data_IF_033531573940
#
_entry.id   IF_033531573940
#
_cell.length_a   1.000
_cell.length_b   1.000
_cell.length_c   1.000
_cell.angle_alpha   90.00
_cell.angle_beta   90.00
_cell.angle_gamma   90.00
#
_symmetry.space_group_name_H-M   'P 1'
#
loop_
_entity.id
_entity.type
_entity.pdbx_description
1 polymer ?
#
# COMPACT_ATOMS: atom_id res chain seq x y z
N UNK A 1 -17.40 18.30 -9.55
CA UNK A 1 -16.89 19.39 -7.92
C UNK A 1 -15.24 18.80 -8.18
N UNK A 2 -14.75 19.82 -8.40
CA UNK A 2 -13.42 19.79 -8.15
C UNK A 2 -12.98 19.90 -6.59
N UNK A 3 -12.45 18.36 -5.56
CA UNK A 3 -12.12 19.33 -4.44
C UNK A 3 -10.97 19.03 -4.62
N UNK A 4 -10.11 20.09 -4.50
CA UNK A 4 -8.97 19.93 -4.45
C UNK A 4 -8.09 20.15 -3.24
N UNK A 5 -7.36 19.03 -2.74
CA UNK A 5 -6.82 19.14 -1.82
C UNK A 5 -5.20 19.14 -2.14
N UNK A 6 -4.92 20.30 -1.53
CA UNK A 6 -3.21 20.83 -2.16
C UNK A 6 -2.57 19.72 -1.93
N UNK A 7 -1.27 18.89 -2.29
CA UNK A 7 -0.28 18.26 -1.56
C UNK A 7 0.57 18.70 -0.49
N UNK A 8 0.45 18.24 0.54
CA UNK A 8 2.18 18.85 1.56
C UNK A 8 3.06 18.95 0.90
N UNK A 9 3.65 19.96 1.14
CA UNK A 9 5.14 20.55 1.03
C UNK A 9 6.00 19.19 1.50
N UNK A 10 7.46 19.54 0.54
CA UNK A 10 8.37 18.74 0.80
C UNK A 10 8.32 16.74 0.56
N UNK A 11 6.70 16.75 -0.09
CA UNK A 11 6.60 15.70 -1.14
C UNK A 11 7.73 15.24 -2.34
N UNK A 12 8.46 14.00 -2.34
CA UNK A 12 8.64 13.70 -3.78
C UNK A 12 8.01 13.00 -4.84
N UNK A 13 8.86 12.45 -5.65
CA UNK A 13 7.63 12.22 -6.80
C UNK A 13 6.72 11.40 -6.41
N UNK A 14 7.42 10.02 -5.84
CA UNK A 14 6.51 8.22 -5.18
C UNK A 14 5.43 9.19 -4.62
N UNK A 15 5.42 10.08 -3.59
CA UNK A 15 4.46 10.74 -2.31
C UNK A 15 3.79 11.47 -3.00
N UNK A 16 4.17 12.62 -3.96
CA UNK A 16 2.94 13.40 -5.02
C UNK A 16 2.50 12.31 -5.60
N UNK A 17 2.89 11.26 -6.59
CA UNK A 17 1.83 10.39 -7.54
C UNK A 17 0.82 10.06 -6.04
N UNK A 18 0.76 9.50 -5.39
CA UNK A 18 -0.04 8.64 -4.54
C UNK A 18 -0.75 9.71 -4.12
N UNK A 19 -0.42 10.83 -3.77
CA UNK A 19 -1.38 12.07 -2.62
C UNK A 19 -2.05 12.79 -4.06
N UNK A 20 -2.08 12.88 -5.20
CA UNK A 20 -2.74 12.99 -6.61
C UNK A 20 -3.72 12.18 -6.67
N UNK A 21 -2.93 10.93 -6.92
CA UNK A 21 -4.26 10.27 -7.50
C UNK A 21 -5.12 9.08 -6.59
N UNK A 22 -5.32 9.82 -5.48
CA UNK A 22 -6.25 9.38 -4.06
C UNK A 22 -7.01 10.25 -3.94
N UNK A 23 -6.08 11.46 -4.00
CA UNK A 23 -7.61 13.20 -3.55
C UNK A 23 -7.88 13.47 -5.08
N UNK A 24 -7.91 12.71 -6.01
CA UNK A 24 -8.37 13.03 -7.43
C UNK A 24 -9.73 12.16 -7.54
N UNK A 25 -9.80 10.76 -7.21
CA UNK A 25 -10.71 10.03 -7.18
C UNK A 25 -11.65 10.15 -5.74
N UNK A 26 -10.96 10.71 -4.49
CA UNK A 26 -11.97 10.72 -2.95
C UNK A 26 -11.67 11.91 -2.76
N UNK A 27 -12.53 12.73 -2.13
CA UNK A 27 -12.78 13.52 -1.43
C UNK A 27 -12.65 13.02 0.00
N UNK A 28 -12.02 14.57 0.34
CA UNK A 28 -11.45 13.50 2.24
C UNK A 28 -11.70 15.22 2.70
N UNK A 29 -12.82 16.14 2.33
CA UNK A 29 -13.01 17.33 3.07
C UNK A 29 -13.72 17.77 4.37
N UNK A 30 -14.23 16.40 4.36
CA UNK A 30 -15.23 16.35 5.87
C UNK A 30 -13.90 15.38 7.06
N UNK A 31 -12.99 14.45 6.57
CA UNK A 31 -11.92 13.43 6.71
C UNK A 31 -10.74 13.89 7.32
N UNK A 32 -10.43 14.79 7.95
CA UNK A 32 -8.98 15.26 8.02
C UNK A 32 -7.97 14.39 8.67
N UNK A 33 -8.55 13.47 9.36
CA UNK A 33 -7.82 12.53 10.32
C UNK A 33 -7.31 11.52 8.85
N UNK A 34 -8.03 10.96 7.95
CA UNK A 34 -7.62 10.90 7.41
C UNK A 34 -6.98 11.30 5.65
N UNK A 35 -7.12 12.43 5.68
CA UNK A 35 -6.12 13.40 5.09
C UNK A 35 -4.69 13.34 5.72
N UNK A 36 -4.06 13.33 7.24
CA UNK A 36 -3.39 13.20 7.86
C UNK A 36 -2.28 11.61 7.71
N UNK A 37 -3.53 10.59 7.58
CA UNK A 37 -2.82 9.26 7.44
C UNK A 37 -2.48 8.91 5.95
N UNK A 38 -3.07 9.98 4.86
CA UNK A 38 -2.42 10.07 3.42
C UNK A 38 -1.26 11.01 3.20
N UNK A 39 -1.09 12.11 3.95
CA UNK A 39 0.30 12.72 4.18
C UNK A 39 1.36 11.83 4.38
N UNK A 40 0.97 10.86 5.59
CA UNK A 40 1.78 9.88 6.25
C UNK A 40 2.71 8.83 5.02
N UNK A 41 1.39 8.39 4.36
CA UNK A 41 1.56 7.16 3.76
C UNK A 41 2.49 7.73 2.31
N UNK A 42 2.04 9.24 2.16
CA UNK A 42 3.20 9.66 0.82
C UNK A 42 4.27 9.73 1.12
N UNK A 43 4.67 10.41 2.68
CA UNK A 43 5.97 10.50 2.90
C UNK A 43 6.71 9.08 3.13
N UNK A 44 5.86 8.09 3.50
CA UNK A 44 6.57 6.44 3.50
C UNK A 44 7.03 6.20 1.90
N UNK A 45 5.90 6.61 0.76
CA UNK A 45 6.57 6.04 -0.31
C UNK A 45 7.37 7.30 -1.35
N UNK A 46 7.36 7.82 -0.47
CA UNK A 46 9.07 8.83 -1.03
C UNK A 46 9.88 7.76 -0.25
N UNK A 47 10.12 7.58 0.74
CA UNK A 47 11.11 6.67 1.53
C UNK A 47 11.50 5.36 0.84
N UNK A 48 10.67 4.75 0.23
CA UNK A 48 10.23 3.55 0.03
C UNK A 48 11.43 3.61 -1.38
N UNK A 49 10.82 4.66 -2.31
CA UNK A 49 11.42 4.97 -3.74
C UNK A 49 13.01 5.58 -3.53
N UNK A 50 13.36 6.28 -2.41
CA UNK A 50 14.56 6.89 -2.22
C UNK A 50 15.20 5.27 -1.71
N UNK A 51 14.92 4.08 -1.00
CA UNK A 51 15.55 3.00 -0.58
C UNK A 51 15.51 2.01 -1.72
N UNK A 52 15.20 2.03 -2.70
CA UNK A 52 14.92 0.86 -3.76
C UNK A 52 15.80 1.93 -4.77
N UNK A 53 15.73 3.40 -4.78
CA UNK A 53 17.08 3.89 -5.63
C UNK A 53 18.38 3.16 -5.30
N UNK A 54 18.64 3.54 -4.03
CA UNK A 54 19.96 2.62 -3.00
C UNK A 54 20.40 1.99 -3.40
N UNK A 55 19.13 1.15 -2.88
CA UNK A 55 19.21 -0.67 -2.92
C UNK A 55 19.50 -1.10 -4.43
N UNK A 56 19.30 -0.63 -5.91
CA UNK A 56 19.68 -1.00 -7.05
C UNK A 56 21.14 -0.73 -7.17
N UNK A 57 21.94 -0.04 -6.34
CA UNK A 57 23.25 0.47 -6.77
C UNK A 57 24.18 -0.40 -5.35
N UNK A 58 23.59 -1.24 -4.78
CA UNK A 58 24.01 -1.24 -3.59
C UNK A 58 24.39 -3.20 -3.70
N UNK A 59 25.21 -3.76 -3.43
CA UNK A 59 25.53 -5.44 -3.37
C UNK A 59 24.39 -5.61 -2.43
N UNK A 60 23.82 -7.39 -2.94
CA UNK A 60 22.72 -7.97 -2.21
C UNK A 60 23.18 -8.18 -0.64
N UNK A 61 24.42 -7.91 -0.75
CA UNK A 61 25.06 -8.68 0.79
C UNK A 61 26.10 -7.87 1.16
N UNK A 62 26.02 -7.33 2.50
CA UNK A 62 26.80 -6.27 3.41
C UNK A 62 27.58 -7.67 4.40
N UNK A 63 28.53 -6.69 4.85
CA UNK A 63 29.30 -7.59 6.19
C UNK A 63 28.80 -6.94 7.17
N UNK A 64 28.22 -8.25 7.99
CA UNK A 64 28.37 -8.49 9.08
C UNK A 64 28.49 -7.89 10.49
N UNK A 65 28.10 -7.83 11.64
CA UNK A 65 29.08 -7.40 12.78
C UNK A 65 30.28 -8.06 12.96
N UNK A 66 29.74 -9.30 12.92
CA UNK A 66 31.22 -10.49 13.27
C UNK A 66 31.73 -10.93 12.04
N UNK A 67 31.73 -9.86 10.96
CA UNK A 67 32.63 -9.81 9.82
C UNK A 67 31.62 -10.98 8.94
N UNK A 68 30.95 -11.63 9.00
CA UNK A 68 30.27 -12.54 8.10
C UNK A 68 29.12 -12.05 7.09
N UNK A 69 29.31 -12.43 6.02
CA UNK A 69 28.48 -11.87 4.95
C UNK A 69 26.48 -12.16 5.27
N UNK A 70 26.19 -11.10 5.15
CA UNK A 70 24.58 -11.12 5.81
C UNK A 70 23.76 -10.51 4.29
N UNK A 71 22.54 -10.75 4.02
CA UNK A 71 21.48 -9.88 3.23
C UNK A 71 21.46 -8.77 3.41
N UNK A 72 21.84 -7.86 2.63
CA UNK A 72 21.86 -6.40 2.77
C UNK A 72 20.66 -5.34 3.67
N UNK A 73 21.09 -5.17 4.65
CA UNK A 73 19.74 -4.33 5.42
C UNK A 73 18.60 -4.02 4.25
N UNK A 74 19.69 -2.78 3.51
CA UNK A 74 18.03 -2.64 2.61
C UNK A 74 16.57 -3.19 2.45
N UNK A 75 17.26 -4.80 2.37
CA UNK A 75 16.13 -5.64 1.63
C UNK A 75 14.69 -5.31 3.38
N UNK A 76 15.47 -5.63 3.95
CA UNK A 76 14.60 -5.86 5.27
C UNK A 76 14.20 -4.48 5.26
N UNK A 77 14.37 -3.49 5.21
CA UNK A 77 13.56 -1.92 5.48
C UNK A 77 12.78 -1.79 4.16
N UNK A 78 12.99 -2.11 3.26
CA UNK A 78 12.21 -2.14 2.54
C UNK A 78 10.94 -2.48 2.40
N UNK A 79 10.63 -4.42 2.89
CA UNK A 79 9.59 -4.61 3.67
C UNK A 79 9.13 -4.24 4.54
N UNK A 80 9.84 -3.58 5.54
CA UNK A 80 9.29 -2.92 7.21
C UNK A 80 8.86 -1.74 6.20
N UNK A 81 9.23 -0.45 5.16
CA UNK A 81 8.66 0.20 5.34
C UNK A 81 6.57 0.08 4.04
N UNK A 82 6.94 -0.59 3.40
CA UNK A 82 5.61 -1.63 3.02
C UNK A 82 4.86 -2.07 3.74
N UNK A 83 5.27 -2.20 4.44
CA UNK A 83 4.18 -3.22 5.41
C UNK A 83 3.62 -1.86 6.16
N UNK A 84 4.82 -0.85 6.43
CA UNK A 84 3.81 0.13 7.28
C UNK A 84 3.04 1.18 6.00
N UNK A 85 3.02 1.48 4.95
CA UNK A 85 2.32 1.88 3.71
C UNK A 85 1.13 1.36 3.76
N UNK A 86 1.11 -0.14 3.27
CA UNK A 86 0.22 -1.39 3.08
C UNK A 86 -1.19 -0.46 4.47
N UNK A 87 -0.31 -0.83 5.86
CA UNK A 87 -0.46 -0.80 6.82
C UNK A 87 -1.65 1.06 6.73
N UNK A 88 -1.28 2.11 6.38
CA UNK A 88 -1.69 3.22 6.83
C UNK A 88 -2.68 3.15 5.12
N UNK A 89 -2.36 3.12 4.10
CA UNK A 89 -3.58 2.72 2.71
C UNK A 89 -4.79 1.42 3.41
N UNK A 90 -4.85 0.73 3.95
CA UNK A 90 -5.99 0.12 4.50
C UNK A 90 -6.60 0.83 5.64
N UNK A 91 -6.07 1.64 6.64
CA UNK A 91 -6.79 2.46 7.46
C UNK A 91 -7.34 3.70 6.90
N UNK A 92 -7.02 4.11 5.53
CA UNK A 92 -7.66 4.78 5.01
C UNK A 92 -9.40 4.70 4.57
N UNK A 93 -9.34 3.22 5.16
CA UNK A 93 -10.97 2.92 4.69
C UNK A 93 -11.73 3.23 3.26
N UNK A 94 -10.89 3.44 2.37
CA UNK A 94 -11.56 3.89 1.15
C UNK A 94 -12.47 2.33 0.21
N UNK A 95 -13.75 2.88 -0.28
CA UNK A 95 -14.64 2.48 -0.80
C UNK A 95 -13.80 1.41 -1.75
N UNK A 96 -14.36 0.07 -2.13
CA UNK A 96 -13.77 -0.16 -3.11
C UNK A 96 -14.82 -0.15 -4.43
N UNK A 97 -14.27 0.08 -5.12
CA UNK A 97 -14.58 0.03 -6.83
C UNK A 97 -16.05 -0.94 -7.19
N UNK A 98 -16.90 -0.42 -7.83
CA UNK A 98 -18.08 -1.17 -8.35
C UNK A 98 -17.52 -2.86 -8.83
N UNK A 99 -16.62 -2.81 -9.37
CA UNK A 99 -15.78 -3.80 -9.80
C UNK A 99 -15.36 -4.79 -9.28
N UNK A 100 -14.08 -4.08 -8.21
CA UNK A 100 -13.65 -4.98 -6.95
C UNK A 100 -14.77 -5.86 -5.92
N UNK A 101 -15.84 -4.66 -5.51
CA UNK A 101 -16.96 -5.31 -5.22
C UNK A 101 -17.98 -6.61 -5.71
N UNK A 102 -18.15 -6.49 -7.28
CA UNK A 102 -18.56 -7.46 -8.39
C UNK A 102 -17.65 -8.84 -8.13
N UNK A 103 -16.15 -8.54 -8.24
CA UNK A 103 -15.11 -9.69 -7.97
C UNK A 103 -15.30 -10.42 -6.46
N UNK A 104 -15.65 -10.05 -5.39
CA UNK A 104 -15.74 -10.00 -4.29
C UNK A 104 -17.05 -10.71 -3.85
N UNK A 105 -17.82 -10.58 -4.13
CA UNK A 105 -19.37 -11.06 -4.79
C UNK A 105 -19.05 -12.58 -5.00
N UNK A 106 -18.93 -12.22 -6.39
CA UNK A 106 -18.49 -13.70 -7.44
C UNK A 106 -17.28 -15.07 -6.51
N UNK A 107 -16.42 -14.30 -5.95
CA UNK A 107 -15.51 -14.94 -4.65
C UNK A 107 -15.86 -15.86 -3.91
N UNK A 108 -16.77 -15.12 -2.88
CA UNK A 108 -17.86 -15.88 -1.89
C UNK A 108 -19.14 -16.69 -2.38
N UNK A 109 -19.37 -15.99 -3.79
CA UNK A 109 -20.68 -17.35 -4.02
C UNK A 109 -19.73 -18.48 -4.42
N UNK A 110 -18.74 -18.37 -5.33
CA UNK A 110 -17.98 -20.31 -5.57
C UNK A 110 -17.69 -20.43 -4.57
N UNK A 111 -16.89 -20.09 -3.00
CA UNK A 111 -16.66 -20.62 -2.25
C UNK A 111 -18.02 -21.24 -1.08
N UNK A 112 -19.25 -20.05 -1.38
CA UNK A 112 -20.18 -20.68 -0.99
C UNK A 112 -21.00 -22.04 -1.68
N UNK A 113 -20.73 -22.08 -2.86
CA UNK A 113 -21.52 -23.32 -3.69
C UNK A 113 -20.50 -24.57 -3.92
N UNK A 114 -18.64 -24.35 -3.56
CA UNK A 114 -18.07 -25.33 -3.07
C UNK A 114 -18.57 -25.75 -1.49
N UNK A 115 -18.92 -24.75 -0.57
CA UNK A 115 -19.14 -25.42 0.53
C UNK A 115 -20.42 -26.33 0.39
N UNK A 116 -21.09 -25.81 -0.29
CA UNK A 116 -22.70 -26.58 -0.43
C UNK A 116 -22.40 -27.94 -1.38
N UNK A 117 -21.78 -27.85 -1.82
CA UNK A 117 -21.24 -29.27 -2.76
C UNK A 117 -20.79 -30.13 -2.09
N UNK A 118 -19.44 -30.01 -0.94
CA UNK A 118 -18.89 -30.47 -0.33
C UNK A 118 -19.95 -31.32 0.88
N UNK A 119 -20.66 -30.34 1.06
CA UNK A 119 -22.07 -30.73 2.61
C UNK A 119 -23.31 -31.55 2.02
N UNK A 120 -23.46 -31.30 0.83
CA UNK A 120 -24.67 -31.98 0.29
C UNK A 120 -24.52 -33.32 -0.81
N UNK A 121 -23.23 -33.05 -1.31
CA UNK A 121 -22.50 -34.54 -2.54
C UNK A 121 -23.57 -34.36 -3.67
N UNK A 122 -23.73 -33.04 -4.34
CA UNK A 122 -23.68 -33.53 -5.67
C UNK A 122 -22.89 -33.80 -6.55
N UNK A 123 -22.26 -35.15 -6.48
CA UNK A 123 -21.48 -35.33 -7.82
C UNK A 123 -21.86 -34.79 -9.06
#
# INVERSE_FOLDING_TARGET
MSFSHNPPEGLGVAGLKLWTSITETFNFTDEPGKLALLERASRVADQIDKLEREASQAPMTAKGSMGQLVIHPFIAEIRSQTTVLNTLLKSLGLPETDEEQAERAQRRSAAGRKAANARWGVQ
#
